data_IF_781052102341
#
_entry.id   IF_781052102341
#
_cell.length_a   1.000
_cell.length_b   1.000
_cell.length_c   1.000
_cell.angle_alpha   90.00
_cell.angle_beta   90.00
_cell.angle_gamma   90.00
#
_symmetry.space_group_name_H-M   'P 1'
#
loop_
_entity.id
_entity.type
_entity.pdbx_description
1 polymer ?
#
# COMPACT_ATOMS: atom_id res chain seq x y z
N UNK A 1 -8.23 3.50 26.24
CA UNK A 1 -8.15 2.57 25.75
C UNK A 1 -6.79 1.67 26.31
N UNK A 2 -7.00 0.88 27.33
CA UNK A 2 -5.88 0.31 28.24
C UNK A 2 -5.10 -0.67 27.53
N UNK A 3 -3.87 -1.17 27.03
CA UNK A 3 -3.41 -2.04 26.78
C UNK A 3 -2.67 -2.99 27.89
N UNK A 4 -3.67 -3.02 28.79
CA UNK A 4 -3.36 -3.30 29.87
C UNK A 4 -2.69 -5.44 29.64
N UNK A 5 -3.68 -5.42 28.42
CA UNK A 5 -3.76 -7.19 28.13
C UNK A 5 -2.49 -7.70 28.12
N UNK A 6 -1.65 -7.30 27.46
CA UNK A 6 -0.20 -7.62 27.16
C UNK A 6 0.79 -6.97 28.01
N UNK A 7 0.56 -6.45 29.04
CA UNK A 7 1.36 -6.12 30.03
C UNK A 7 1.79 -7.13 30.91
N UNK A 8 0.56 -7.37 30.86
CA UNK A 8 0.51 -9.16 32.61
C UNK A 8 1.14 -10.11 32.12
N UNK A 9 1.17 -10.35 30.73
CA UNK A 9 1.59 -12.13 30.62
C UNK A 9 2.87 -12.33 30.72
N UNK A 10 3.31 -13.10 31.26
CA UNK A 10 4.35 -13.72 31.60
C UNK A 10 5.57 -13.45 30.16
N UNK A 11 4.91 -14.32 29.27
CA UNK A 11 5.79 -14.48 28.39
C UNK A 11 5.78 -13.64 27.53
N UNK A 12 5.36 -12.46 27.03
CA UNK A 12 5.18 -11.37 26.48
C UNK A 12 6.46 -10.13 27.34
N UNK A 13 6.26 -10.53 28.80
CA UNK A 13 7.41 -10.01 29.10
C UNK A 13 9.10 -10.61 28.84
N UNK A 14 9.54 -11.66 28.69
CA UNK A 14 10.40 -12.18 28.66
C UNK A 14 11.66 -12.17 27.59
N UNK A 15 10.29 -11.61 26.43
CA UNK A 15 11.40 -11.82 25.31
C UNK A 15 11.52 -13.23 24.10
N UNK A 16 10.87 -14.03 24.69
CA UNK A 16 10.77 -15.39 24.15
C UNK A 16 10.30 -14.98 22.27
N UNK A 17 10.53 -16.60 21.39
CA UNK A 17 10.44 -16.22 20.32
C UNK A 17 9.28 -16.22 19.98
N UNK A 18 7.57 -16.59 20.87
CA UNK A 18 6.64 -16.37 20.88
C UNK A 18 6.04 -15.28 21.08
N UNK A 19 6.66 -14.53 22.20
CA UNK A 19 6.11 -12.93 21.95
C UNK A 19 7.20 -11.95 21.06
N UNK A 20 7.79 -12.84 20.02
CA UNK A 20 8.05 -11.74 19.16
C UNK A 20 6.94 -12.45 17.59
N UNK A 21 6.67 -13.70 17.83
CA UNK A 21 5.44 -14.13 16.65
C UNK A 21 4.10 -13.47 17.41
N UNK A 22 3.69 -13.25 18.64
CA UNK A 22 2.57 -12.79 19.00
C UNK A 22 2.78 -10.90 19.09
N UNK A 23 3.83 -9.94 18.96
CA UNK A 23 3.83 -8.44 18.38
C UNK A 23 3.75 -8.75 17.02
N UNK A 24 4.59 -9.56 15.77
CA UNK A 24 4.13 -9.62 14.65
C UNK A 24 3.00 -9.64 14.07
N UNK A 25 2.24 -10.95 14.76
CA UNK A 25 0.77 -10.96 14.39
C UNK A 25 -0.34 -10.44 14.76
N UNK A 26 -0.07 -9.50 15.81
CA UNK A 26 -0.81 -8.08 16.29
C UNK A 26 -0.33 -7.11 15.34
N UNK A 27 0.18 -7.41 15.13
CA UNK A 27 0.80 -6.10 13.99
C UNK A 27 0.36 -6.30 12.55
N UNK A 28 0.02 -7.25 12.39
CA UNK A 28 -0.68 -7.87 11.32
C UNK A 28 -1.86 -8.31 11.08
N UNK A 29 -2.23 -8.11 12.57
CA UNK A 29 -3.95 -8.44 12.45
C UNK A 29 -4.29 -6.44 12.85
N UNK A 30 -3.86 -5.79 13.47
CA UNK A 30 -4.31 -4.88 13.73
C UNK A 30 -4.59 -3.83 12.04
N UNK A 31 -3.36 -4.25 11.34
CA UNK A 31 -3.34 -3.51 10.30
C UNK A 31 -4.49 -4.42 9.25
N UNK A 32 -4.55 -5.28 8.94
CA UNK A 32 -5.27 -6.56 8.02
C UNK A 32 -6.61 -6.00 8.18
N UNK A 33 -7.03 -5.82 9.77
CA UNK A 33 -8.53 -5.69 10.17
C UNK A 33 -8.57 -3.97 9.90
N UNK A 34 -7.93 -3.53 9.86
CA UNK A 34 -8.35 -1.22 9.93
C UNK A 34 -8.63 -1.61 8.46
N UNK A 35 -7.60 -2.07 7.05
CA UNK A 35 -7.56 -1.71 6.42
C UNK A 35 -8.61 -2.31 5.41
N UNK A 36 -9.42 -3.42 6.17
CA UNK A 36 -11.07 -3.97 5.33
C UNK A 36 -11.79 -3.23 6.02
N UNK A 37 -11.56 -2.81 7.47
CA UNK A 37 -12.56 -1.98 7.81
C UNK A 37 -13.03 -0.58 6.90
N UNK A 38 -11.86 -0.18 6.00
CA UNK A 38 -11.92 1.15 5.45
C UNK A 38 -12.41 0.89 3.87
N UNK A 39 -12.21 -0.39 3.64
CA UNK A 39 -12.67 -0.62 2.00
C UNK A 39 -14.28 -0.91 2.10
N UNK A 40 -14.76 -1.49 3.94
CA UNK A 40 -16.20 -2.00 3.60
C UNK A 40 -17.10 -0.16 4.42
N UNK A 41 -16.07 0.72 3.73
CA UNK A 41 -16.93 1.85 4.45
C UNK A 41 -17.25 1.78 6.07
N UNK A 42 -17.04 1.01 7.07
CA UNK A 42 -16.71 1.06 8.74
C UNK A 42 -16.38 2.14 9.48
N UNK A 43 -15.43 2.36 9.01
CA UNK A 43 -14.51 3.60 9.19
C UNK A 43 -14.43 4.78 8.60
N UNK A 44 -14.91 6.37 9.07
CA UNK A 44 -15.50 7.27 8.22
C UNK A 44 -14.03 7.95 8.26
N UNK A 45 -12.87 7.55 8.79
CA UNK A 45 -11.69 8.48 8.72
C UNK A 45 -10.72 7.86 7.49
N UNK A 46 -11.21 7.07 6.73
CA UNK A 46 -10.54 6.52 5.91
C UNK A 46 -11.57 5.74 4.28
N UNK A 47 -11.24 5.66 3.43
CA UNK A 47 -11.58 5.38 1.93
C UNK A 47 -11.06 3.69 1.39
N UNK A 48 -11.40 3.48 0.54
CA UNK A 48 -10.78 2.60 -0.77
C UNK A 48 -9.53 3.03 -0.69
N UNK A 49 -8.56 2.08 -1.01
CA UNK A 49 -7.09 2.40 -1.37
C UNK A 49 -6.73 3.32 -2.63
N UNK A 50 -6.22 4.28 -2.76
CA UNK A 50 -5.76 5.30 -3.61
C UNK A 50 -4.80 4.92 -4.40
N UNK A 51 -4.34 3.89 -4.01
CA UNK A 51 -3.08 3.74 -5.09
C UNK A 51 -3.93 2.39 -6.00
N UNK A 52 -5.10 1.74 -5.83
CA UNK A 52 -6.11 1.43 -6.87
C UNK A 52 -6.18 2.39 -8.27
N UNK A 53 -5.84 1.91 -9.18
CA UNK A 53 -5.96 2.82 -10.42
C UNK A 53 -7.40 2.08 -10.82
N UNK A 54 -8.52 3.70 -10.84
CA UNK A 54 -9.73 3.37 -10.73
C UNK A 54 -9.33 5.07 -11.54
N UNK A 55 -9.90 4.91 -12.60
CA UNK A 55 -9.87 6.67 -13.27
C UNK A 55 -10.66 7.73 -12.40
N UNK A 56 -10.16 8.76 -12.16
CA UNK A 56 -10.08 9.70 -11.87
C UNK A 56 -12.09 10.46 -11.85
N UNK A 57 -12.85 10.32 -10.48
CA UNK A 57 -14.26 10.21 -10.17
C UNK A 57 -13.83 11.15 -8.27
N UNK A 58 -13.76 12.36 -8.39
CA UNK A 58 -14.08 12.45 -6.92
C UNK A 58 -12.73 12.57 -5.73
N UNK A 59 -12.75 14.01 -5.87
CA UNK A 59 -11.64 14.71 -4.41
C UNK A 59 -10.35 14.61 -4.47
N UNK A 60 -9.97 16.07 -4.72
CA UNK A 60 -8.53 16.27 -4.51
C UNK A 60 -7.61 16.72 -3.53
N UNK A 61 -7.33 15.61 -2.19
CA UNK A 61 -6.56 16.45 -1.39
C UNK A 61 -5.13 15.57 -1.46
N UNK A 62 -4.00 16.01 -1.76
CA UNK A 62 -2.62 15.88 -0.99
C UNK A 62 -1.74 14.83 -2.02
N UNK A 63 -1.88 15.79 -3.28
CA UNK A 63 -0.34 15.26 -4.22
C UNK A 63 1.13 15.25 -3.53
N UNK A 64 1.28 14.37 -2.54
CA UNK A 64 2.76 14.46 -2.27
C UNK A 64 3.58 14.80 -3.30
N UNK A 65 4.45 15.79 -3.35
CA UNK A 65 5.27 16.41 -4.40
C UNK A 65 6.27 15.28 -4.31
N UNK A 66 6.41 14.72 -5.85
CA UNK A 66 7.63 13.72 -6.29
C UNK A 66 7.84 14.35 -7.83
N UNK A 67 8.73 15.37 -7.99
CA UNK A 67 9.22 15.84 -8.46
C UNK A 67 10.62 15.06 -8.74
N UNK A 68 11.33 14.13 -9.68
CA UNK A 68 12.80 14.42 -10.24
C UNK A 68 12.91 13.08 -11.01
N UNK A 69 13.09 13.85 -12.65
CA UNK A 69 14.14 13.65 -13.38
C UNK A 69 14.24 12.55 -13.84
N UNK A 70 13.82 11.73 -15.10
CA UNK A 70 14.60 11.27 -16.14
C UNK A 70 13.70 11.64 -17.40
N UNK A 71 14.32 13.01 -18.63
CA UNK A 71 14.20 12.90 -19.69
C UNK A 71 15.28 12.32 -20.17
N UNK A 72 15.33 11.99 -21.74
CA UNK A 72 16.61 11.25 -22.53
C UNK A 72 16.87 10.28 -22.28
N UNK A 73 16.85 9.31 -23.86
CA UNK A 73 17.89 8.06 -24.03
C UNK A 73 16.88 6.95 -24.05
N UNK A 74 16.71 6.86 -25.70
CA UNK A 74 16.71 5.91 -26.33
C UNK A 74 16.30 6.14 -27.87
N UNK A 75 16.38 6.95 -28.48
CA UNK A 75 16.69 7.08 -29.71
C UNK A 75 17.42 5.96 -30.55
N UNK A 76 17.00 4.89 -30.78
CA UNK A 76 17.79 3.90 -31.73
C UNK A 76 16.92 2.87 -32.28
N UNK A 77 16.54 3.03 -33.28
CA UNK A 77 16.69 2.17 -34.48
C UNK A 77 15.36 3.25 -35.64
N UNK A 78 16.47 3.99 -36.23
CA UNK A 78 15.91 4.27 -37.93
C UNK A 78 16.29 2.87 -38.73
N UNK A 79 15.21 2.63 -39.89
CA UNK A 79 15.84 1.75 -40.76
C UNK A 79 14.52 1.39 -41.60
N UNK A 80 14.85 2.63 -42.97
CA UNK A 80 13.85 2.52 -43.87
C UNK A 80 14.25 1.50 -44.87
N UNK A 81 13.06 0.75 -45.30
CA UNK A 81 13.07 0.07 -46.18
C UNK A 81 11.75 0.19 -46.56
N UNK A 82 11.50 0.84 -48.14
CA UNK A 82 10.05 0.95 -48.97
C UNK A 82 9.69 -0.57 -49.65
N UNK A 83 8.54 -0.55 -49.41
CA UNK A 83 7.18 -1.19 -50.65
C UNK A 83 6.10 -0.94 -50.37
N UNK A 84 5.40 -0.35 -51.42
CA UNK A 84 3.71 -0.52 -52.08
C UNK A 84 2.77 -0.01 -50.83
N UNK A 85 2.71 1.12 -51.32
CA UNK A 85 1.35 1.48 -52.17
C UNK A 85 -0.02 0.64 -52.30
N UNK A 86 -0.58 0.74 -51.03
CA UNK A 86 -2.16 1.22 -51.77
C UNK A 86 -2.50 1.50 -50.54
N UNK A 87 -3.04 2.95 -50.73
CA UNK A 87 -4.71 3.34 -50.51
C UNK A 87 -5.36 3.16 -49.26
N UNK A 88 -5.00 3.65 -47.93
CA UNK A 88 -6.08 3.62 -47.30
C UNK A 88 -6.13 4.65 -46.59
N UNK A 89 -6.24 6.08 -47.33
CA UNK A 89 -6.87 7.52 -46.67
C UNK A 89 -8.22 7.46 -46.89
N UNK A 90 -9.02 6.80 -45.84
CA UNK A 90 -10.29 7.44 -45.67
C UNK A 90 -11.22 6.94 -44.01
N UNK A 91 -11.27 7.96 -43.20
CA UNK A 91 -11.95 7.52 -42.59
C UNK A 91 -11.77 6.81 -40.91
N UNK A 92 -11.47 7.98 -39.96
CA UNK A 92 -11.60 8.14 -38.82
C UNK A 92 -10.46 7.97 -37.79
N UNK A 93 -9.99 8.99 -37.40
CA UNK A 93 -9.12 8.71 -36.01
C UNK A 93 -10.16 8.72 -34.64
N UNK A 94 -10.87 7.62 -34.72
CA UNK A 94 -11.54 7.19 -33.43
C UNK A 94 -11.21 6.16 -33.49
N UNK A 95 -10.21 4.54 -33.04
CA UNK A 95 -10.07 3.50 -32.20
C UNK A 95 -8.55 3.35 -31.89
N UNK A 96 -8.17 3.66 -31.25
CA UNK A 96 -6.77 3.15 -30.38
C UNK A 96 -7.51 1.87 -29.99
N UNK A 97 -7.75 0.70 -30.85
CA UNK A 97 -7.78 -0.83 -30.46
C UNK A 97 -6.45 -1.22 -29.81
N UNK A 98 -6.01 -1.36 -28.98
CA UNK A 98 -5.25 -2.27 -28.07
C UNK A 98 -6.20 -3.42 -28.11
N UNK A 99 -5.33 -4.29 -28.69
CA UNK A 99 -5.97 -5.40 -28.94
C UNK A 99 -6.14 -6.37 -27.25
N UNK A 100 -7.52 -6.14 -27.00
CA UNK A 100 -7.29 -6.97 -25.29
C UNK A 100 -6.99 -7.01 -23.81
N UNK A 101 -6.42 -5.97 -23.65
CA UNK A 101 -6.17 -6.24 -22.15
C UNK A 101 -7.92 -6.87 -21.28
N UNK A 102 -7.81 -7.69 -20.83
CA UNK A 102 -8.64 -8.99 -20.72
C UNK A 102 -9.35 -8.65 -19.19
N UNK A 103 -8.63 -7.84 -18.73
CA UNK A 103 -8.83 -7.48 -17.23
C UNK A 103 -9.03 -6.12 -16.48
N UNK A 104 -9.45 -5.55 -16.11
CA UNK A 104 -9.62 -4.27 -15.63
C UNK A 104 -9.37 -3.98 -13.92
N UNK A 105 -8.61 -3.67 -13.23
CA UNK A 105 -8.92 -3.18 -11.72
C UNK A 105 -10.17 -2.63 -11.60
N UNK A 106 -10.67 -3.04 -10.70
CA UNK A 106 -11.98 -2.31 -10.07
C UNK A 106 -12.41 -2.83 -8.85
N UNK A 107 -13.61 -2.07 -8.28
CA UNK A 107 -14.00 -2.20 -6.92
C UNK A 107 -13.58 -1.60 -6.00
N UNK A 108 -13.15 -2.25 -4.72
CA UNK A 108 -12.86 -1.16 -3.75
C UNK A 108 -11.43 -2.33 -2.90
N UNK A 109 -10.01 -1.39 -3.13
CA UNK A 109 -9.38 -2.14 -2.43
C UNK A 109 -9.20 -1.37 -0.80
N UNK A 110 -8.64 -2.71 -0.09
CA UNK A 110 -8.28 -2.24 1.11
C UNK A 110 -7.15 -1.78 1.64
N UNK A 111 -7.39 -0.02 2.01
CA UNK A 111 -6.52 1.14 2.00
C UNK A 111 -5.30 0.45 3.13
N UNK A 112 -4.48 -0.15 2.51
CA UNK A 112 -2.85 -0.52 3.47
C UNK A 112 -2.55 0.40 4.54
N UNK A 113 -2.20 1.31 3.25
CA UNK A 113 -1.34 2.64 4.01
C UNK A 113 -2.04 2.85 5.43
N UNK A 114 -3.43 3.24 4.91
CA UNK A 114 -4.07 3.74 6.33
C UNK A 114 -4.02 2.69 7.60
N UNK A 115 -4.49 1.55 7.20
CA UNK A 115 -3.99 0.52 8.37
C UNK A 115 -2.79 0.37 8.86
N UNK A 116 -1.19 0.47 7.97
CA UNK A 116 -0.34 0.41 8.51
C UNK A 116 0.23 1.44 9.38
N UNK A 117 -0.76 2.66 9.30
CA UNK A 117 -0.50 4.06 9.96
C UNK A 117 -0.62 3.76 11.69
N UNK A 118 -1.65 3.36 11.19
CA UNK A 118 -2.70 3.62 12.57
C UNK A 118 -1.92 2.11 12.96
N UNK A 119 -1.92 0.81 12.49
CA UNK A 119 -0.94 -0.22 13.97
C UNK A 119 0.13 0.36 13.92
N UNK A 120 0.70 1.16 13.30
CA UNK A 120 2.25 1.90 13.94
C UNK A 120 1.81 3.08 15.40
N UNK A 121 0.67 3.43 15.26
CA UNK A 121 0.07 4.67 16.18
C UNK A 121 -0.04 3.75 17.29
N UNK A 122 -0.57 2.72 16.85
CA UNK A 122 -1.23 1.80 18.47
C UNK A 122 -0.24 1.03 18.92
N UNK A 123 0.49 0.60 18.25
CA UNK A 123 0.99 -0.47 19.05
C UNK A 123 3.15 -0.17 19.44
N UNK A 124 3.15 0.83 18.81
CA UNK A 124 4.83 1.38 18.42
C UNK A 124 4.84 2.39 19.48
N UNK A 125 3.44 2.78 20.43
CA UNK A 125 3.24 4.34 21.25
C UNK A 125 3.88 3.81 22.29
N UNK A 126 4.13 2.73 22.92
CA UNK A 126 4.40 2.23 24.47
C UNK A 126 5.65 1.64 23.91
N UNK A 127 6.04 1.02 23.13
CA UNK A 127 7.95 0.88 23.08
C UNK A 127 9.10 2.10 22.54
N UNK A 128 8.05 2.92 21.90
CA UNK A 128 9.14 4.37 21.88
C UNK A 128 9.35 4.57 23.18
N UNK A 129 8.75 4.85 24.29
CA UNK A 129 8.51 5.19 25.47
C UNK A 129 9.91 4.05 26.28
N UNK A 130 9.72 2.97 26.02
CA UNK A 130 10.28 2.23 26.92
C UNK A 130 11.92 2.59 26.75
N UNK A 131 12.96 2.83 25.28
CA UNK A 131 14.19 2.79 25.09
C UNK A 131 15.37 1.73 25.46
N UNK A 132 14.72 0.76 26.31
CA UNK A 132 15.40 -0.52 26.35
C UNK A 132 15.63 -1.80 25.06
N UNK A 133 16.26 -2.64 25.24
CA UNK A 133 16.46 -3.58 24.00
C UNK A 133 15.37 -4.26 24.02
N UNK A 134 14.20 -4.44 25.01
CA UNK A 134 13.20 -5.02 25.12
C UNK A 134 12.29 -3.95 23.88
N UNK A 135 12.15 -3.06 24.02
CA UNK A 135 11.11 -2.34 23.45
C UNK A 135 11.59 -2.05 21.76
N UNK A 136 12.76 -1.99 21.73
CA UNK A 136 14.15 -2.11 20.20
C UNK A 136 13.06 -3.79 19.72
N UNK A 137 13.22 -4.65 20.25
CA UNK A 137 12.62 -5.97 19.81
C UNK A 137 11.39 -5.81 19.61
N UNK A 138 10.65 -5.11 20.18
CA UNK A 138 9.13 -5.41 20.23
C UNK A 138 9.01 -4.53 18.91
N UNK A 139 9.58 -3.02 18.76
CA UNK A 139 9.16 -2.54 17.48
C UNK A 139 9.54 -2.88 16.39
N UNK A 140 10.67 -3.93 16.51
CA UNK A 140 11.22 -4.45 15.07
C UNK A 140 9.95 -5.77 14.97
N UNK A 141 9.53 -6.73 15.81
CA UNK A 141 9.23 -7.69 15.27
C UNK A 141 7.18 -7.20 14.98
N UNK A 142 7.21 -6.00 15.98
CA UNK A 142 5.80 -5.33 15.40
C UNK A 142 6.09 -4.72 13.84
N UNK A 143 7.33 -4.29 13.58
CA UNK A 143 7.72 -3.86 11.68
C UNK A 143 7.56 -5.05 10.56
N UNK A 144 8.29 -6.61 11.36
CA UNK A 144 8.21 -7.43 10.61
C UNK A 144 6.81 -8.01 10.67
N UNK A 145 5.56 -8.06 11.38
CA UNK A 145 4.32 -7.93 11.30
C UNK A 145 3.49 -7.65 10.53
N UNK A 146 3.89 -6.18 9.37
CA UNK A 146 3.31 -5.32 8.90
C UNK A 146 4.41 -5.20 7.46
N UNK A 147 5.17 -5.73 7.02
CA UNK A 147 5.45 -6.07 5.82
C UNK A 147 4.97 -7.35 5.23
#
# INVERSE_FOLDING_TARGET
MNLDCLSKSRILSLGFRESAFAHAASAAGVTAAVSRACSNGRLLSCSCDPGGRVTKGAGEEGASNRKRIHAEGLAYYNGNHGRTSEDYSSLDASYSHHPRRHWEWGGCGHNLEYGLTFSRLLLDSRERRGGDLRSRTNLHNNRAGRL
#
